data_IF_331482284299
#
_entry.id   IF_331482284299
#
_cell.length_a   1.000
_cell.length_b   1.000
_cell.length_c   1.000
_cell.angle_alpha   90.00
_cell.angle_beta   90.00
_cell.angle_gamma   90.00
#
_symmetry.space_group_name_H-M   'P 1'
#
loop_
_entity.id
_entity.type
_entity.pdbx_description
1 polymer ?
#
# COMPACT_ATOMS: atom_id res chain seq x y z
N UNK A 1 -1.90 -5.54 2.74
CA UNK A 1 -1.12 -5.68 3.18
C UNK A 1 -0.91 -6.75 4.55
N UNK A 2 -1.91 -6.43 4.84
CA UNK A 2 -2.21 -7.75 6.17
C UNK A 2 -2.97 -8.96 5.64
N UNK A 3 -3.19 -9.11 4.43
CA UNK A 3 -3.29 -10.21 3.72
C UNK A 3 -1.92 -10.80 3.31
N UNK A 4 -1.02 -10.65 2.88
CA UNK A 4 0.38 -10.68 2.60
C UNK A 4 1.12 -11.17 4.25
N UNK A 5 1.11 -10.24 5.29
CA UNK A 5 1.31 -11.04 6.01
C UNK A 5 0.84 -12.24 7.18
N UNK A 6 -0.40 -12.33 6.68
CA UNK A 6 -1.17 -13.55 7.31
C UNK A 6 -0.22 -14.93 6.58
N UNK A 7 -0.26 -14.52 4.86
CA UNK A 7 -0.31 -15.20 3.95
C UNK A 7 1.76 -16.14 4.43
N UNK A 8 2.21 -14.89 4.74
CA UNK A 8 3.82 -15.11 5.13
C UNK A 8 3.66 -16.18 6.84
N UNK A 9 3.18 -15.70 7.78
CA UNK A 9 3.25 -16.24 8.82
C UNK A 9 2.36 -17.61 8.98
N UNK A 10 1.43 -18.37 7.85
CA UNK A 10 0.53 -19.55 7.53
C UNK A 10 2.16 -20.33 7.34
N UNK A 11 2.57 -19.73 6.15
CA UNK A 11 3.21 -20.40 5.70
C UNK A 11 5.23 -20.67 6.49
N UNK A 12 5.23 -20.09 7.17
CA UNK A 12 6.02 -20.28 8.27
C UNK A 12 5.95 -21.05 9.08
N UNK A 13 4.06 -21.47 9.42
CA UNK A 13 4.00 -21.94 10.42
C UNK A 13 3.95 -23.57 9.69
N UNK A 14 3.61 -23.51 8.25
CA UNK A 14 3.17 -24.97 7.61
C UNK A 14 5.02 -25.68 7.65
N UNK A 15 6.11 -24.64 7.41
CA UNK A 15 7.21 -25.46 7.22
C UNK A 15 8.10 -25.64 8.61
N UNK A 16 8.28 -24.81 9.31
CA UNK A 16 8.74 -24.79 10.69
C UNK A 16 8.16 -25.07 11.92
N UNK A 17 7.00 -25.02 11.95
CA UNK A 17 6.16 -25.30 13.01
C UNK A 17 6.16 -23.54 14.31
N UNK A 18 7.15 -22.58 13.65
CA UNK A 18 7.07 -21.42 14.27
C UNK A 18 6.18 -19.97 13.82
N UNK A 19 5.54 -19.47 14.78
CA UNK A 19 5.19 -17.86 14.61
C UNK A 19 5.74 -16.84 14.49
N UNK A 20 5.29 -15.79 14.07
CA UNK A 20 6.29 -14.70 14.46
C UNK A 20 5.32 -13.42 15.04
N UNK A 21 5.52 -12.79 15.87
CA UNK A 21 4.49 -11.76 16.38
C UNK A 21 4.25 -10.58 14.70
N UNK A 22 2.85 -10.41 14.55
CA UNK A 22 2.75 -9.20 13.65
C UNK A 22 3.39 -8.13 13.32
N UNK A 23 3.98 -7.59 14.97
CA UNK A 23 4.94 -6.32 14.74
C UNK A 23 6.56 -6.97 13.77
N UNK A 24 7.10 -7.83 14.52
CA UNK A 24 7.96 -9.06 13.88
C UNK A 24 7.70 -9.24 12.38
N UNK A 25 6.80 -9.50 11.78
CA UNK A 25 6.58 -9.89 10.88
C UNK A 25 6.69 -8.53 9.80
N UNK A 26 6.08 -7.44 10.20
CA UNK A 26 5.65 -6.25 9.72
C UNK A 26 7.28 -5.86 9.41
N UNK A 27 7.86 -5.50 10.44
CA UNK A 27 9.26 -5.20 10.39
C UNK A 27 10.26 -5.58 9.18
N UNK A 28 9.94 -7.01 9.15
CA UNK A 28 10.88 -8.09 8.43
C UNK A 28 10.35 -7.03 7.06
N UNK A 29 8.83 -7.58 6.75
CA UNK A 29 8.28 -6.62 5.21
C UNK A 29 8.68 -5.42 5.16
N UNK A 30 8.81 -4.78 5.95
CA UNK A 30 8.79 -3.24 5.71
C UNK A 30 10.65 -2.72 5.60
N UNK A 31 11.63 -4.01 5.68
CA UNK A 31 13.53 -3.81 6.13
C UNK A 31 13.76 -4.02 4.44
N UNK A 32 12.84 -4.71 3.61
CA UNK A 32 13.59 -4.73 2.37
C UNK A 32 13.74 -3.92 1.78
N UNK A 33 14.88 -3.83 1.11
CA UNK A 33 15.49 -2.65 -0.02
C UNK A 33 14.40 -2.60 -1.57
N UNK A 34 13.60 -1.30 -1.24
CA UNK A 34 12.91 -0.93 -2.30
C UNK A 34 13.70 -0.76 -3.88
N UNK A 35 13.12 -2.24 -4.85
CA UNK A 35 14.22 -1.84 -5.95
C UNK A 35 14.71 -0.44 -6.90
N UNK A 36 15.51 -0.18 -7.72
CA UNK A 36 15.67 1.11 -8.40
C UNK A 36 15.33 0.74 -9.65
N UNK A 37 14.68 -0.47 -9.99
CA UNK A 37 14.23 -0.64 -11.49
C UNK A 37 12.80 -1.97 -11.28
N UNK A 38 11.64 -1.48 -10.92
CA UNK A 38 10.63 -2.22 -10.98
C UNK A 38 10.04 -2.89 -12.11
N UNK A 39 10.91 -2.94 -13.79
CA UNK A 39 10.57 -3.43 -14.73
C UNK A 39 10.72 -4.96 -14.43
N UNK A 40 9.66 -6.06 -15.27
CA UNK A 40 9.67 -7.09 -15.11
C UNK A 40 9.55 -8.18 -13.13
N UNK A 41 8.71 -6.97 -12.50
CA UNK A 41 8.33 -7.32 -11.01
C UNK A 41 6.61 -8.11 -11.29
N UNK A 42 6.51 -8.43 -10.63
CA UNK A 42 5.02 -9.38 -10.35
C UNK A 42 4.23 -7.51 -10.48
N UNK A 43 3.06 -7.91 -10.59
CA UNK A 43 2.02 -7.25 -11.28
C UNK A 43 0.39 -7.53 -10.21
N UNK A 44 0.58 -6.92 -8.31
CA UNK A 44 -0.51 -8.01 -7.99
C UNK A 44 -1.85 -6.48 -7.89
N UNK A 45 -2.90 -6.91 -8.70
CA UNK A 45 -4.22 -6.54 -8.70
C UNK A 45 -4.98 -6.71 -6.95
N UNK A 46 -5.17 -5.86 -5.68
CA UNK A 46 -5.06 -5.81 -4.34
C UNK A 46 -6.74 -5.59 -4.36
N UNK A 47 -7.28 -5.80 -5.31
CA UNK A 47 -9.17 -6.12 -5.28
C UNK A 47 -9.49 -7.24 -4.87
N UNK A 48 -8.81 -7.74 -3.66
CA UNK A 48 -9.14 -9.63 -3.18
C UNK A 48 -10.34 -9.16 -2.30
N UNK A 49 -11.12 -8.29 -2.01
CA UNK A 49 -12.22 -8.33 -1.34
C UNK A 49 -13.71 -7.65 -2.33
N UNK A 50 -13.05 -7.34 -3.66
CA UNK A 50 -13.65 -6.59 -4.50
C UNK A 50 -14.17 -4.95 -4.24
N UNK A 51 -15.03 -4.32 -5.11
CA UNK A 51 -15.46 -3.36 -4.81
C UNK A 51 -16.48 -2.83 -4.19
N UNK A 52 -17.21 -1.59 -4.31
CA UNK A 52 -18.86 -1.30 -4.17
C UNK A 52 -19.22 -1.59 -5.05
N UNK A 53 -18.65 -1.28 -6.26
CA UNK A 53 -19.63 -1.71 -7.67
C UNK A 53 -19.43 -2.85 -7.92
N UNK A 54 -18.42 -3.82 -7.76
CA UNK A 54 -18.01 -4.99 -8.08
C UNK A 54 -17.54 -6.08 -6.91
N UNK A 55 -18.37 -6.24 -6.54
CA UNK A 55 -18.14 -7.19 -4.53
C UNK A 55 -17.38 -8.46 -5.42
N UNK A 56 -17.43 -8.87 -6.66
CA UNK A 56 -17.04 -10.58 -6.90
C UNK A 56 -16.03 -10.52 -7.88
N UNK A 57 -15.25 -9.54 -7.75
CA UNK A 57 -13.81 -9.16 -8.16
C UNK A 57 -12.90 -9.38 -7.30
N UNK A 58 -11.62 -9.93 -7.81
CA UNK A 58 -10.73 -10.65 -7.33
C UNK A 58 -9.51 -10.07 -7.42
N UNK A 59 -8.46 -9.85 -6.09
CA UNK A 59 -6.95 -9.75 -6.47
C UNK A 59 -6.42 -10.89 -7.33
N UNK A 60 -5.50 -10.22 -8.27
CA UNK A 60 -4.19 -11.38 -9.11
C UNK A 60 -2.98 -11.00 -8.97
N UNK A 61 -2.16 -11.60 -9.23
CA UNK A 61 -0.78 -11.72 -9.26
C UNK A 61 -0.92 -12.40 -10.48
N UNK A 62 -0.13 -11.45 -11.75
CA UNK A 62 0.21 -11.98 -13.12
C UNK A 62 1.84 -11.39 -13.32
N UNK A 63 2.27 -12.00 -14.17
CA UNK A 63 3.83 -11.67 -14.52
C UNK A 63 4.71 -12.17 -13.78
N UNK A 64 4.13 -13.73 -13.42
CA UNK A 64 5.28 -14.83 -12.82
C UNK A 64 5.83 -15.24 -13.75
N UNK A 65 7.63 -15.21 -13.21
CA UNK A 65 8.11 -15.98 -14.15
C UNK A 65 8.93 -16.69 -13.07
N UNK A 66 10.31 -16.87 -13.45
CA UNK A 66 10.94 -18.23 -12.74
C UNK A 66 12.18 -17.36 -11.89
N UNK A 67 12.61 -16.39 -12.25
CA UNK A 67 13.17 -15.27 -11.64
C UNK A 67 12.95 -14.18 -11.07
N UNK A 68 11.44 -14.19 -10.74
CA UNK A 68 10.68 -12.42 -9.76
C UNK A 68 9.92 -13.29 -9.12
N UNK A 69 9.34 -14.52 -9.02
CA UNK A 69 8.71 -15.25 -7.82
C UNK A 69 9.40 -15.50 -6.62
N UNK A 70 9.36 -13.90 -6.09
CA UNK A 70 10.07 -14.42 -4.61
C UNK A 70 9.52 -13.89 -3.47
N UNK A 71 9.72 -13.87 -2.37
CA UNK A 71 9.35 -12.92 -0.89
C UNK A 71 9.00 -11.79 -1.34
N UNK A 72 10.56 -11.43 -1.67
CA UNK A 72 10.56 -9.60 -1.70
C UNK A 72 10.23 -8.92 -2.92
N UNK A 73 9.98 -9.82 -3.99
CA UNK A 73 9.54 -9.38 -5.06
C UNK A 73 7.93 -9.33 -4.79
N UNK A 74 7.28 -10.28 -3.85
CA UNK A 74 5.71 -10.50 -3.84
C UNK A 74 5.59 -8.82 -3.01
N UNK A 75 6.00 -9.19 -2.05
CA UNK A 75 6.33 -7.64 -0.85
C UNK A 75 5.70 -6.32 -1.98
N UNK A 76 7.05 -5.98 -2.58
CA UNK A 76 7.02 -4.96 -3.58
C UNK A 76 5.90 -5.16 -4.35
N UNK A 77 5.10 -5.60 -4.71
CA UNK A 77 4.42 -5.82 -5.94
C UNK A 77 2.95 -5.68 -5.33
N UNK A 78 2.66 -5.87 -3.89
CA UNK A 78 1.93 -5.59 -3.05
C UNK A 78 1.89 -4.04 -2.98
N UNK A 79 2.96 -3.27 -2.85
CA UNK A 79 2.76 -2.12 -2.54
C UNK A 79 2.43 -1.09 -3.62
N UNK A 80 3.04 -1.62 -4.70
CA UNK A 80 2.98 -1.01 -5.84
C UNK A 80 1.16 -1.09 -6.62
N UNK A 81 0.61 -2.45 -6.42
CA UNK A 81 -0.56 -2.84 -6.32
C UNK A 81 -1.25 -1.73 -5.95
N UNK A 82 -1.13 -1.59 -4.12
CA UNK A 82 -1.98 -0.46 -3.31
C UNK A 82 -1.66 1.33 -4.56
N UNK A 83 -0.81 1.35 -4.48
CA UNK A 83 -0.26 2.73 -5.27
C UNK A 83 -0.81 2.92 -6.47
N UNK A 84 -1.18 2.07 -7.41
CA UNK A 84 -1.98 1.44 -8.79
C UNK A 84 -2.96 2.29 -8.62
N UNK A 85 -3.58 1.40 -7.47
CA UNK A 85 -5.25 1.72 -7.07
C UNK A 85 -5.67 2.61 -6.53
N UNK A 86 -4.61 3.54 -6.08
CA UNK A 86 -5.28 4.60 -5.47
C UNK A 86 -4.89 5.86 -6.89
N UNK A 87 -3.54 5.79 -7.24
CA UNK A 87 -3.48 6.46 -8.75
C UNK A 87 -4.68 5.99 -9.66
N UNK A 88 -5.54 4.95 -9.92
CA UNK A 88 -6.18 4.94 -10.39
C UNK A 88 -7.34 5.69 -10.41
N UNK A 89 -7.76 5.69 -8.85
CA UNK A 89 -9.04 6.73 -8.76
C UNK A 89 -8.63 8.46 -8.52
N UNK A 90 -7.43 8.59 -8.30
CA UNK A 90 -6.63 10.28 -8.74
C UNK A 90 -7.04 10.39 -10.22
N UNK A 91 -6.80 9.46 -10.92
CA UNK A 91 -7.04 9.86 -12.30
C UNK A 91 -8.70 10.22 -13.01
N UNK A 92 -9.05 9.36 -11.87
CA UNK A 92 -10.68 9.59 -11.94
C UNK A 92 -11.38 11.40 -11.43
N UNK A 93 -10.47 11.93 -10.66
CA UNK A 93 -10.52 13.58 -10.54
C UNK A 93 -10.60 13.95 -12.01
N UNK A 94 -11.45 15.35 -11.12
CA UNK A 94 -11.62 16.15 -13.01
C UNK A 94 -10.20 16.86 -12.81
N UNK A 95 -9.58 17.27 -14.20
CA UNK A 95 -8.52 17.91 -14.54
C UNK A 95 -7.98 19.10 -13.35
N UNK A 96 -9.07 19.83 -13.15
CA UNK A 96 -8.55 21.26 -12.40
C UNK A 96 -8.00 20.69 -10.60
N UNK A 97 -8.15 19.85 -10.46
CA UNK A 97 -7.79 19.09 -8.99
C UNK A 97 -6.20 18.42 -9.23
N UNK A 98 -6.18 17.62 -10.33
CA UNK A 98 -5.22 17.13 -10.82
C UNK A 98 -3.28 17.90 -10.90
N UNK A 99 -3.95 18.86 -11.42
CA UNK A 99 -3.21 20.13 -11.95
C UNK A 99 -2.45 21.19 -10.54
N UNK A 100 -0.65 21.53 -10.73
CA UNK A 100 -0.57 22.01 -9.92
C UNK A 100 -0.09 21.32 -8.14
N UNK A 101 -0.80 19.89 -8.04
CA UNK A 101 0.06 19.19 -7.40
C UNK A 101 2.02 19.26 -7.05
N UNK A 102 1.89 19.35 -5.70
CA UNK A 102 3.63 19.11 -5.52
C UNK A 102 4.08 18.18 -4.65
N UNK A 103 3.15 17.76 -3.80
CA UNK A 103 3.17 16.64 -2.95
C UNK A 103 1.91 16.13 -2.31
N UNK A 104 2.34 14.63 -1.79
CA UNK A 104 1.41 14.05 -1.53
C UNK A 104 1.32 13.53 -0.17
N UNK A 105 0.08 13.94 0.50
CA UNK A 105 -0.03 13.74 2.23
C UNK A 105 -0.50 12.58 2.62
N UNK A 106 -0.24 11.90 2.86
CA UNK A 106 0.25 10.28 3.29
C UNK A 106 -0.60 10.55 4.98
N UNK A 107 -1.68 9.75 5.04
CA UNK A 107 -2.60 9.85 6.67
C UNK A 107 -2.78 8.45 7.19
N UNK A 108 -3.13 8.32 8.21
CA UNK A 108 -3.38 6.75 8.87
C UNK A 108 -2.06 5.92 9.11
N UNK A 109 -2.16 4.89 9.89
CA UNK A 109 -1.21 4.03 10.45
C UNK A 109 -0.48 3.42 9.10
N UNK A 110 -1.33 3.08 8.15
CA UNK A 110 -0.64 2.23 6.98
C UNK A 110 0.43 2.52 6.12
N UNK A 111 0.26 3.92 5.61
CA UNK A 111 1.23 4.71 4.91
C UNK A 111 2.57 5.24 5.74
N UNK A 112 2.22 6.08 7.49
CA UNK A 112 3.25 5.92 8.23
C UNK A 112 4.00 5.07 8.87
N UNK A 113 3.73 3.80 8.94
CA UNK A 113 4.27 2.74 9.24
C UNK A 113 5.03 1.68 7.97
N UNK A 114 5.08 2.23 6.59
CA UNK A 114 5.61 1.17 5.99
C UNK A 114 6.22 2.27 4.80
N UNK A 115 7.38 2.53 5.41
CA UNK A 115 8.82 3.09 4.03
C UNK A 115 8.60 2.78 2.49
N UNK A 116 8.08 1.40 2.17
CA UNK A 116 7.82 1.05 0.62
C UNK A 116 6.66 1.54 -0.65
N UNK A 117 5.84 1.74 1.19
CA UNK A 117 4.20 1.87 0.08
C UNK A 117 4.90 3.51 0.20
N UNK A 118 5.60 4.15 0.73
CA UNK A 118 5.98 5.77 0.61
C UNK A 118 6.78 5.56 -0.77
N UNK A 119 7.91 4.90 -1.23
CA UNK A 119 8.44 5.14 -2.56
C UNK A 119 7.19 4.13 -3.43
N UNK A 120 6.65 3.40 -3.69
CA UNK A 120 5.49 3.41 -3.93
C UNK A 120 4.65 3.97 -4.56
N UNK A 121 4.13 5.01 -3.89
CA UNK A 121 3.58 6.51 -4.08
C UNK A 121 4.30 7.05 -4.87
N UNK A 122 5.62 7.40 -4.31
CA UNK A 122 6.47 8.60 -4.75
C UNK A 122 6.41 8.26 -6.40
N UNK A 123 7.39 7.07 -6.72
CA UNK A 123 7.29 6.70 -8.28
C UNK A 123 6.24 6.56 -8.88
N UNK A 124 4.86 6.27 -8.66
CA UNK A 124 4.09 6.47 -9.06
C UNK A 124 3.67 7.69 -9.48
N UNK A 125 3.14 8.56 -8.65
CA UNK A 125 2.79 10.24 -8.91
C UNK A 125 3.76 11.01 -9.13
N UNK A 126 4.84 10.33 -8.84
CA UNK A 126 6.03 11.83 -9.68
C UNK A 126 6.04 13.31 -8.32
N UNK A 127 5.53 12.68 -6.89
CA UNK A 127 5.48 13.71 -5.80
C UNK A 127 6.06 13.06 -4.84
N UNK A 128 6.68 14.33 -3.63
CA UNK A 128 7.31 12.86 -2.46
C UNK A 128 6.35 13.17 -1.17
N UNK A 129 6.36 11.97 -0.85
CA UNK A 129 5.20 12.00 -0.09
C UNK A 129 5.48 12.23 1.51
N UNK A 130 4.63 13.63 2.28
CA UNK A 130 4.73 14.16 3.32
C UNK A 130 3.85 13.22 4.39
N UNK A 131 4.33 13.30 5.55
CA UNK A 131 3.48 12.23 6.47
C UNK A 131 2.64 13.72 7.19
N UNK A 132 1.26 13.36 7.70
CA UNK A 132 0.37 14.14 8.43
C UNK A 132 1.18 13.77 9.89
N UNK A 133 1.53 15.05 10.58
CA UNK A 133 1.99 15.25 11.42
C UNK A 133 0.53 14.49 12.33
N UNK A 134 -0.49 15.19 12.48
CA UNK A 134 -1.57 14.54 13.02
C UNK A 134 -1.86 12.89 13.27
N UNK A 135 -2.01 12.59 14.64
CA UNK A 135 -1.95 11.34 14.41
C UNK A 135 -3.23 10.61 14.65
N UNK A 136 -4.77 11.30 14.82
CA UNK A 136 -5.66 10.72 14.77
C UNK A 136 -6.39 11.91 13.71
N UNK A 137 -6.11 11.65 12.57
CA UNK A 137 -6.49 12.67 11.66
C UNK A 137 -8.33 12.99 11.46
N UNK A 138 -8.70 11.42 11.27
CA UNK A 138 -10.09 11.32 11.55
C UNK A 138 -10.75 11.93 12.46
N UNK A 139 -10.64 11.91 14.06
CA UNK A 139 -10.77 12.52 15.17
C UNK A 139 -11.01 13.74 15.05
N UNK A 140 -9.32 13.94 14.70
CA UNK A 140 -9.54 16.10 14.53
C UNK A 140 -10.07 16.28 12.90
N UNK A 141 -10.68 16.13 12.19
CA UNK A 141 -11.52 16.44 11.11
C UNK A 141 -12.82 16.81 11.62
N UNK A 142 -13.44 15.61 12.72
CA UNK A 142 -14.62 16.09 13.28
C UNK A 142 -14.63 16.84 14.44
N UNK A 143 -13.49 17.51 15.01
CA UNK A 143 -13.38 18.56 15.87
C UNK A 143 -13.23 19.41 15.37
N UNK A 144 -12.74 19.38 14.49
CA UNK A 144 -12.93 20.46 13.42
C UNK A 144 -14.81 21.17 12.95
N UNK A 145 -14.55 20.02 12.59
CA UNK A 145 -16.70 20.23 11.66
C UNK A 145 -17.44 20.37 12.87
N UNK A 146 -17.19 20.15 14.32
CA UNK A 146 -17.69 20.70 15.28
C UNK A 146 -17.90 22.00 15.52
N UNK A 147 -16.31 22.48 15.72
CA UNK A 147 -16.55 24.13 16.09
C UNK A 147 -16.88 24.81 14.56
N UNK A 148 -16.61 24.58 13.34
CA UNK A 148 -17.29 25.59 12.38
C UNK A 148 -19.07 25.36 12.41
N UNK A 149 -19.53 24.73 13.00
CA UNK A 149 -21.06 24.64 13.08
C UNK A 149 -21.63 25.67 14.04
N UNK A 150 -20.94 26.74 15.04
CA UNK A 150 -20.99 27.03 15.51
C UNK A 150 -21.26 28.99 15.25
#
# INVERSE_FOLDING_TARGET
>A
YALLRKFFNDTLKLFTEKELSNADLYKIMTSIPYPKNTKGNLIVDTLFDGTRSNPNERGKITHISTSNFTPENLIIGFVQGISEGLYHYFQLLPEFLKTNKTSLVGSGNGIKKNPLLHKALEERFGHPVQLSHIQEEAAFGACINLKNQK
#
